data_IF_639232742799
#
_entry.id   IF_639232742799
#
_cell.length_a   1.000
_cell.length_b   1.000
_cell.length_c   1.000
_cell.angle_alpha   90.00
_cell.angle_beta   90.00
_cell.angle_gamma   90.00
#
_symmetry.space_group_name_H-M   'P 1'
#
loop_
_entity.id
_entity.type
_entity.pdbx_description
1 polymer ?
#
# COMPACT_ATOMS: atom_id res chain seq x y z
N UNK A 1 -0.56 -7.54 10.97
CA UNK A 1 -1.24 -8.58 10.02
C UNK A 1 -1.71 -7.29 8.49
N UNK A 2 -2.08 -7.41 7.64
CA UNK A 2 -2.17 -7.02 6.53
C UNK A 2 -3.90 -6.03 5.97
N UNK A 3 -4.03 -5.48 5.73
CA UNK A 3 -5.20 -4.21 4.82
C UNK A 3 -5.52 -5.00 3.48
N UNK A 4 -7.00 -4.86 2.94
CA UNK A 4 -7.34 -4.76 2.00
C UNK A 4 -8.11 -3.65 1.90
N UNK A 5 -7.45 -2.39 1.81
CA UNK A 5 -7.97 -1.00 2.10
C UNK A 5 -9.12 -0.26 0.34
N UNK A 6 -9.66 0.26 0.79
CA UNK A 6 -10.38 0.97 -0.40
C UNK A 6 -10.35 2.24 -0.72
N UNK A 7 -10.40 2.68 -1.82
CA UNK A 7 -10.84 4.48 -1.73
C UNK A 7 -12.21 4.23 -2.81
N UNK A 8 -13.07 5.44 -2.11
CA UNK A 8 -14.23 5.47 -2.77
C UNK A 8 -14.14 6.76 -3.20
N UNK A 9 -14.46 6.70 -4.75
CA UNK A 9 -14.06 8.17 -5.35
C UNK A 9 -15.91 8.66 -6.12
N UNK A 10 -16.51 9.81 -5.68
CA UNK A 10 -18.13 9.91 -5.72
C UNK A 10 -17.77 10.99 -7.06
N UNK A 11 -18.83 11.18 -7.96
CA UNK A 11 -18.74 12.08 -9.04
C UNK A 11 -18.72 13.76 -8.81
N UNK A 12 -18.87 14.19 -8.04
CA UNK A 12 -18.08 15.71 -7.39
C UNK A 12 -16.31 15.54 -7.33
N UNK A 13 -15.93 14.36 -7.30
CA UNK A 13 -14.46 14.26 -7.25
C UNK A 13 -13.31 14.94 -7.65
N UNK A 14 -12.62 15.75 -7.51
CA UNK A 14 -11.65 16.70 -8.30
C UNK A 14 -10.77 15.46 -8.53
N UNK A 15 -11.09 14.98 -9.60
CA UNK A 15 -10.08 13.99 -10.57
C UNK A 15 -8.48 14.59 -10.47
N UNK A 16 -8.28 15.85 -10.43
CA UNK A 16 -6.40 16.00 -10.74
C UNK A 16 -5.94 16.02 -9.36
N UNK A 17 -6.63 15.91 -8.41
CA UNK A 17 -5.69 16.03 -6.97
C UNK A 17 -6.32 14.23 -6.84
N UNK A 18 -7.57 13.54 -6.72
CA UNK A 18 -7.76 12.13 -6.40
C UNK A 18 -7.02 11.59 -7.34
N UNK A 19 -6.71 11.55 -8.27
CA UNK A 19 -6.19 9.91 -9.70
C UNK A 19 -4.40 10.09 -8.85
N UNK A 20 -3.60 11.42 -9.07
CA UNK A 20 -2.00 11.39 -8.43
C UNK A 20 -2.27 10.69 -7.24
N UNK A 21 -3.40 10.96 -6.42
CA UNK A 21 -2.98 10.45 -4.83
C UNK A 21 -3.15 8.76 -5.22
N UNK A 22 -4.11 8.21 -5.48
CA UNK A 22 -4.80 6.89 -6.00
C UNK A 22 -3.82 5.85 -6.75
N UNK A 23 -2.64 6.76 -8.23
CA UNK A 23 -1.47 6.23 -8.46
C UNK A 23 -0.77 6.52 -7.02
N UNK A 24 -0.28 7.16 -6.59
CA UNK A 24 1.01 6.58 -5.24
C UNK A 24 0.57 5.50 -4.51
N UNK A 25 -0.73 5.39 -3.72
CA UNK A 25 -1.20 4.66 -3.13
C UNK A 25 -1.65 3.14 -3.43
N UNK A 26 -1.77 3.01 -5.39
CA UNK A 26 -1.84 1.96 -5.29
C UNK A 26 -0.84 0.95 -6.00
N UNK A 27 0.42 2.09 -6.08
CA UNK A 27 1.72 1.52 -7.02
C UNK A 27 2.84 1.56 -5.82
N UNK A 28 3.29 2.15 -5.38
CA UNK A 28 3.92 2.82 -4.54
C UNK A 28 4.60 1.23 -3.87
N UNK A 29 5.78 1.25 -3.56
CA UNK A 29 6.49 -0.01 -3.43
C UNK A 29 6.16 -1.65 -4.05
N UNK A 30 5.74 -1.18 -5.04
CA UNK A 30 4.44 -2.60 -6.11
C UNK A 30 3.69 -2.98 -5.23
N UNK A 31 2.99 -2.09 -4.26
CA UNK A 31 1.60 -2.32 -3.90
C UNK A 31 1.73 -3.32 -2.49
N UNK A 32 3.31 -3.57 -2.00
CA UNK A 32 3.81 -4.21 -0.99
C UNK A 32 3.71 -3.93 0.47
N UNK A 33 2.21 -3.12 0.56
CA UNK A 33 2.35 -2.07 1.83
C UNK A 33 1.23 -2.48 2.19
N UNK A 34 0.92 -2.84 3.30
CA UNK A 34 -0.01 -3.14 4.34
C UNK A 34 -1.43 -2.13 4.55
N UNK A 35 -1.04 -0.71 3.80
CA UNK A 35 -2.42 0.46 3.56
C UNK A 35 -2.39 0.51 2.24
N UNK A 36 -1.65 -0.06 1.06
CA UNK A 36 -2.28 0.04 -0.40
C UNK A 36 -3.58 -0.21 -0.28
N UNK A 37 -3.70 0.71 -1.56
CA UNK A 37 -5.28 1.04 -2.17
C UNK A 37 -5.10 -0.03 -3.02
N UNK A 38 -6.15 -1.48 -2.55
CA UNK A 38 -6.07 -2.48 -3.44
C UNK A 38 -7.13 -2.60 -4.24
N UNK A 39 -8.65 -1.59 -3.44
CA UNK A 39 -10.05 -1.46 -4.43
C UNK A 39 -10.28 -0.25 -4.33
N UNK A 40 -10.51 -0.01 -5.59
CA UNK A 40 -10.77 1.42 -6.07
C UNK A 40 -12.73 1.34 -6.34
N UNK A 41 -13.65 2.02 -5.72
CA UNK A 41 -14.92 1.61 -5.97
C UNK A 41 -15.35 3.41 -6.76
N UNK A 42 -15.99 3.51 -7.79
CA UNK A 42 -16.00 5.05 -8.46
C UNK A 42 -17.37 4.68 -8.81
N UNK A 43 -18.42 6.18 -8.68
CA UNK A 43 -19.59 6.01 -9.16
C UNK A 43 -19.83 6.47 -10.25
N UNK A 44 -20.95 5.23 -10.42
CA UNK A 44 -20.92 4.76 -12.01
C UNK A 44 -20.76 5.45 -13.13
N UNK A 45 -21.57 6.95 -12.72
CA UNK A 45 -21.18 8.41 -13.37
C UNK A 45 -19.78 8.82 -14.06
N UNK A 46 -19.60 8.71 -13.09
CA UNK A 46 -17.69 8.82 -13.34
C UNK A 46 -17.01 7.75 -14.18
N UNK A 47 -17.50 6.51 -13.80
CA UNK A 47 -16.24 5.78 -13.85
C UNK A 47 -15.94 5.49 -15.43
N UNK A 48 -16.29 5.54 -16.35
CA UNK A 48 -15.55 5.77 -17.93
C UNK A 48 -14.39 6.72 -17.77
N UNK A 49 -15.02 7.58 -17.45
CA UNK A 49 -13.80 9.21 -17.26
C UNK A 49 -12.51 8.87 -16.57
N UNK A 50 -12.76 8.40 -15.45
CA UNK A 50 -11.96 7.60 -14.21
C UNK A 50 -10.72 6.36 -14.24
N UNK A 51 -11.45 5.69 -15.11
CA UNK A 51 -10.61 4.51 -15.67
C UNK A 51 -9.49 4.80 -16.77
N UNK A 52 -10.37 5.81 -17.56
CA UNK A 52 -9.37 6.27 -18.75
C UNK A 52 -8.42 7.00 -18.27
N UNK A 53 -8.80 7.79 -17.25
CA UNK A 53 -7.49 8.79 -16.64
C UNK A 53 -6.35 7.81 -16.10
N UNK A 54 -7.10 7.22 -15.10
CA UNK A 54 -6.68 6.17 -14.07
C UNK A 54 -5.35 5.43 -15.09
N UNK A 55 -6.15 4.60 -15.93
CA UNK A 55 -5.02 3.99 -16.94
C UNK A 55 -3.98 4.84 -17.55
N UNK A 56 -4.42 5.82 -17.88
CA UNK A 56 -3.52 7.20 -18.63
C UNK A 56 -2.28 7.33 -17.82
N UNK A 57 -2.26 7.58 -16.25
CA UNK A 57 -1.37 7.96 -16.02
C UNK A 57 -0.87 6.32 -15.08
N UNK A 58 -1.62 5.44 -15.14
CA UNK A 58 -0.84 4.19 -14.60
C UNK A 58 0.48 3.74 -15.82
N UNK A 59 -0.34 3.85 -16.84
CA UNK A 59 0.70 3.57 -18.21
C UNK A 59 1.82 4.37 -18.15
N UNK A 60 2.09 5.82 -17.56
CA UNK A 60 3.51 6.32 -17.71
C UNK A 60 4.54 5.82 -16.05
N UNK A 61 4.06 4.76 -15.36
CA UNK A 61 4.91 4.22 -14.62
C UNK A 61 6.05 3.99 -15.16
N UNK A 62 7.55 4.73 -15.15
CA UNK A 62 8.58 3.82 -15.23
C UNK A 62 8.67 2.89 -14.57
N UNK A 63 8.57 1.28 -14.75
CA UNK A 63 9.34 0.29 -14.35
C UNK A 63 10.56 -0.58 -14.72
N UNK A 64 11.31 -0.46 -13.95
CA UNK A 64 12.76 -1.13 -14.51
C UNK A 64 13.59 -1.30 -13.76
N UNK A 65 14.98 -1.54 -13.35
CA UNK A 65 16.15 -1.07 -12.19
C UNK A 65 15.74 -0.95 -11.83
N UNK A 66 16.05 -0.95 -10.24
CA UNK A 66 16.02 -0.32 -9.30
C UNK A 66 17.12 0.75 -9.11
N UNK A 67 18.68 0.77 -9.82
CA UNK A 67 19.55 1.23 -10.01
C UNK A 67 19.75 2.97 -10.91
N UNK A 68 18.39 2.36 -11.65
CA UNK A 68 18.56 3.82 -12.64
C UNK A 68 17.60 4.48 -11.98
N UNK A 69 18.19 5.87 -12.48
CA UNK A 69 17.19 6.95 -11.74
C UNK A 69 15.40 7.24 -11.98
N UNK A 70 15.51 7.32 -13.51
CA UNK A 70 14.40 6.95 -13.96
C UNK A 70 13.15 5.94 -13.45
N UNK A 71 13.71 4.90 -12.85
CA UNK A 71 12.74 4.10 -12.63
C UNK A 71 11.87 4.28 -11.24
N UNK A 72 10.70 4.39 -11.40
CA UNK A 72 9.44 4.42 -10.43
C UNK A 72 9.38 3.26 -9.49
N UNK A 73 8.97 1.80 -10.43
CA UNK A 73 9.05 0.64 -9.90
C UNK A 73 9.82 -0.40 -10.39
N UNK A 74 10.49 -0.67 -9.28
CA UNK A 74 11.19 -1.85 -9.34
C UNK A 74 10.39 -3.39 -9.28
N UNK A 75 11.59 -4.53 -9.00
CA UNK A 75 10.96 -5.58 -8.71
C UNK A 75 9.91 -5.87 -7.45
N UNK A 76 9.34 -6.86 -7.51
CA UNK A 76 8.81 -7.93 -6.58
C UNK A 76 9.75 -8.25 -5.55
N UNK A 77 9.23 -8.74 -4.07
CA UNK A 77 10.15 -9.12 -3.39
C UNK A 77 11.17 -10.50 -3.77
N UNK A 78 10.19 -11.38 -3.91
CA UNK A 78 10.40 -13.04 -4.05
C UNK A 78 9.61 -13.40 -5.99
N UNK A 79 10.55 -14.26 -6.17
CA UNK A 79 9.75 -14.96 -7.12
C UNK A 79 8.12 -16.00 -6.56
N UNK A 80 8.25 -16.21 -5.37
CA UNK A 80 6.66 -16.95 -4.98
C UNK A 80 5.97 -15.99 -4.78
N UNK A 81 6.31 -14.53 -4.12
CA UNK A 81 5.48 -13.45 -4.35
C UNK A 81 4.91 -13.11 -5.40
N UNK A 82 5.68 -13.36 -6.41
CA UNK A 82 5.40 -12.88 -7.90
C UNK A 82 4.21 -13.86 -8.85
N UNK A 83 4.64 -15.28 -8.32
CA UNK A 83 4.10 -16.27 -8.63
C UNK A 83 2.39 -15.98 -7.98
N UNK A 84 2.60 -15.70 -7.02
CA UNK A 84 1.31 -15.43 -5.87
C UNK A 84 0.33 -14.49 -6.71
N UNK A 85 1.32 -12.93 -7.07
CA UNK A 85 0.07 -12.26 -8.24
C UNK A 85 -0.16 -12.86 -9.00
N UNK A 86 0.92 -12.91 -10.14
CA UNK A 86 -0.23 -14.01 -11.21
C UNK A 86 -1.15 -14.99 -11.02
N UNK A 87 -1.46 -15.71 -10.48
CA UNK A 87 -2.46 -16.33 -9.28
C UNK A 87 -4.00 -15.53 -9.66
N UNK A 88 -3.38 -14.55 -8.78
CA UNK A 88 -4.72 -13.95 -8.50
C UNK A 88 -4.91 -13.11 -9.91
N UNK A 89 -4.07 -12.75 -10.90
CA UNK A 89 -4.74 -12.04 -11.95
C UNK A 89 -5.07 -13.10 -12.90
N UNK A 90 -4.87 -14.78 -13.11
CA UNK A 90 -5.56 -15.47 -13.44
C UNK A 90 -6.81 -15.46 -13.01
N UNK A 91 -7.73 -15.54 -11.70
CA UNK A 91 -8.48 -15.91 -11.08
C UNK A 91 -9.66 -14.81 -11.40
N UNK A 92 -8.89 -13.56 -11.30
CA UNK A 92 -9.97 -12.38 -11.91
C UNK A 92 -9.86 -12.50 -13.27
N UNK A 93 -9.18 -13.03 -14.50
CA UNK A 93 -9.83 -13.14 -15.78
C UNK A 93 -10.97 -14.22 -15.34
N UNK A 94 -10.63 -15.07 -14.88
CA UNK A 94 -11.60 -16.58 -15.17
C UNK A 94 -13.10 -15.91 -14.16
N UNK A 95 -13.28 -15.27 -13.34
CA UNK A 95 -14.01 -14.49 -12.72
C UNK A 95 -14.73 -13.49 -13.99
N UNK A 96 -14.31 -13.01 -15.26
CA UNK A 96 -14.89 -12.13 -15.95
C UNK A 96 -14.24 -10.44 -15.95
N UNK A 97 -13.59 -10.49 -14.98
CA UNK A 97 -12.31 -9.30 -15.31
C UNK A 97 -11.70 -8.83 -16.53
N UNK A 98 -12.30 -7.42 -16.57
CA UNK A 98 -11.57 -6.56 -17.81
C UNK A 98 -10.08 -6.24 -17.44
N UNK A 99 -9.10 -6.25 -17.99
CA UNK A 99 -7.85 -5.03 -17.60
C UNK A 99 -7.51 -4.80 -18.80
N UNK A 100 -7.36 -3.58 -18.00
CA UNK A 100 -7.24 -2.54 -18.33
C UNK A 100 -5.60 -1.64 -19.32
N UNK A 101 -4.69 -2.10 -18.63
CA UNK A 101 -3.87 -1.97 -18.59
C UNK A 101 -2.40 -3.15 -17.82
N UNK A 102 -1.23 -2.80 -18.08
CA UNK A 102 -0.60 -3.75 -18.14
C UNK A 102 -0.11 -5.24 -18.76
N UNK A 103 0.90 -5.82 -18.61
CA UNK A 103 1.78 -6.75 -19.06
C UNK A 103 2.10 -8.31 -18.73
N UNK A 104 1.38 -9.34 -19.09
CA UNK A 104 1.80 -10.47 -18.68
C UNK A 104 2.91 -11.18 -19.17
N UNK A 105 3.67 -10.14 -20.29
CA UNK A 105 4.92 -10.74 -20.49
C UNK A 105 5.84 -9.51 -20.46
N UNK A 106 6.63 -9.35 -19.16
CA UNK A 106 7.23 -8.88 -18.71
C UNK A 106 8.72 -9.50 -19.33
N UNK A 107 9.17 -8.17 -20.01
CA UNK A 107 10.92 -8.64 -20.29
C UNK A 107 11.74 -8.16 -19.49
N UNK A 108 11.89 -8.98 -18.58
CA UNK A 108 12.60 -8.64 -17.26
C UNK A 108 14.32 -8.94 -17.28
N UNK A 109 14.90 -7.52 -17.00
CA UNK A 109 16.16 -7.23 -17.42
C UNK A 109 16.82 -8.58 -16.53
N UNK A 110 18.19 -9.09 -16.86
CA UNK A 110 18.73 -9.72 -16.15
C UNK A 110 19.38 -10.05 -15.51
N UNK A 111 19.96 -8.61 -14.41
CA UNK A 111 19.95 -8.20 -13.14
C UNK A 111 19.07 -7.86 -12.38
N UNK A 112 17.95 -7.73 -12.52
CA UNK A 112 16.04 -7.96 -11.68
C UNK A 112 16.21 -9.20 -11.10
N UNK A 113 16.65 -10.65 -11.26
CA UNK A 113 16.95 -11.71 -11.66
C UNK A 113 17.47 -11.91 -10.11
N UNK A 114 18.02 -11.41 -9.67
CA UNK A 114 19.08 -11.54 -8.60
C UNK A 114 19.87 -10.55 -7.29
N UNK A 115 18.08 -9.96 -6.49
CA UNK A 115 18.81 -8.63 -5.46
C UNK A 115 17.57 -9.25 -4.62
N UNK A 116 18.45 -9.25 -2.99
CA UNK A 116 17.80 -9.55 -1.94
C UNK A 116 17.22 -8.52 -1.55
N UNK A 117 17.08 -7.05 -1.48
CA UNK A 117 16.23 -5.87 -0.74
C UNK A 117 17.76 -4.95 -0.38
N UNK A 118 17.59 -3.64 -1.14
CA UNK A 118 18.30 -2.77 -0.57
C UNK A 118 17.23 -1.23 -0.50
N UNK A 119 17.94 -0.49 0.34
CA UNK A 119 17.10 0.91 0.81
C UNK A 119 18.27 1.87 1.05
N UNK A 120 18.47 3.45 0.02
CA UNK A 120 18.63 4.43 0.40
C UNK A 120 18.56 5.69 0.17
N UNK A 121 18.59 6.58 1.06
CA UNK A 121 17.95 8.09 1.03
C UNK A 121 16.54 8.18 1.19
N UNK A 122 15.63 7.44 1.87
CA UNK A 122 14.42 7.51 2.70
C UNK A 122 13.06 7.33 1.54
N UNK A 123 12.00 6.97 1.88
CA UNK A 123 10.75 7.46 2.00
C UNK A 123 9.43 6.29 3.00
N UNK A 124 9.85 7.06 4.06
CA UNK A 124 8.39 6.82 5.00
C UNK A 124 8.64 7.64 6.27
N UNK A 125 8.38 8.89 5.43
CA UNK A 125 8.67 9.61 7.11
C UNK A 125 7.21 9.83 7.09
N UNK A 126 7.15 9.58 8.70
CA UNK A 126 6.15 9.28 9.62
C UNK A 126 6.49 10.45 10.99
N UNK A 127 5.80 10.73 11.57
CA UNK A 127 5.83 11.25 12.74
C UNK A 127 5.50 10.11 13.78
N UNK A 128 6.59 9.89 14.56
CA UNK A 128 6.53 9.02 15.66
C UNK A 128 5.54 9.32 16.71
N UNK A 129 4.78 10.47 16.91
CA UNK A 129 4.11 10.88 17.67
C UNK A 129 2.84 10.68 16.81
N UNK A 130 2.18 9.65 16.19
CA UNK A 130 0.81 9.76 15.46
C UNK A 130 0.60 8.12 15.61
N UNK A 131 -0.26 8.04 16.72
CA UNK A 131 -0.81 6.26 16.64
C UNK A 131 -1.37 5.67 15.02
N UNK A 132 -0.62 4.46 15.09
CA UNK A 132 -0.48 3.52 14.04
C UNK A 132 -1.15 2.40 14.18
N UNK A 133 -2.07 1.90 14.12
CA UNK A 133 -2.01 0.27 13.87
C UNK A 133 -3.77 -0.18 13.23
N UNK A 134 -4.24 -1.50 13.19
CA UNK A 134 -5.02 -1.64 12.24
C UNK A 134 -6.40 -2.22 13.49
N UNK A 135 -7.17 -2.59 12.57
CA UNK A 135 -8.61 -3.06 13.56
C UNK A 135 -9.03 -4.55 13.08
N UNK A 136 -9.95 -4.95 13.44
CA UNK A 136 -10.31 -6.48 13.12
C UNK A 136 -8.81 -7.22 12.77
N UNK A 137 -8.93 -7.77 11.83
CA UNK A 137 -8.25 -8.86 11.39
C UNK A 137 -6.84 -8.00 10.68
N UNK A 138 -7.22 -6.30 10.80
CA UNK A 138 -6.08 -4.92 10.79
C UNK A 138 -5.07 -5.62 11.76
N UNK A 139 -5.27 -6.21 13.48
CA UNK A 139 -3.98 -5.77 14.13
C UNK A 139 -5.18 -5.42 15.37
N UNK A 140 -4.98 -5.60 16.65
CA UNK A 140 -5.25 -4.93 18.02
C UNK A 140 -4.54 -4.10 18.50
N UNK A 141 -4.43 -3.13 18.88
CA UNK A 141 -3.73 -1.94 19.55
C UNK A 141 -3.40 -0.81 18.46
N UNK A 142 -2.38 -0.13 18.72
CA UNK A 142 -2.04 1.09 18.72
C UNK A 142 -0.16 1.69 18.67
N UNK A 143 0.73 1.55 17.98
CA UNK A 143 1.71 2.26 17.77
C UNK A 143 2.46 3.55 17.56
N UNK A 144 3.18 4.24 18.44
CA UNK A 144 3.52 5.33 18.53
C UNK A 144 3.49 6.35 19.44
N UNK A 145 4.38 6.77 20.64
CA UNK A 145 4.72 7.47 21.27
C UNK A 145 3.77 6.95 22.43
N UNK A 146 2.91 7.28 23.34
CA UNK A 146 1.45 7.21 24.46
C UNK A 146 0.90 5.47 24.18
N UNK A 147 0.65 5.84 22.54
CA UNK A 147 0.21 3.95 23.09
C UNK A 147 0.99 3.05 22.78
N UNK A 148 2.24 2.84 22.38
CA UNK A 148 3.57 1.98 22.42
C UNK A 148 3.75 2.27 24.26
N UNK A 149 3.50 3.02 24.90
CA UNK A 149 3.68 3.12 26.57
C UNK A 149 2.85 2.16 26.82
N UNK A 150 1.38 2.89 26.42
CA UNK A 150 0.54 2.27 27.24
C UNK A 150 0.05 0.60 26.76
N UNK A 151 0.85 0.30 25.41
CA UNK A 151 0.90 -1.11 25.77
C UNK A 151 1.90 -2.01 26.23
N UNK A 152 3.06 -0.82 26.08
CA UNK A 152 4.29 -2.12 26.42
C UNK A 152 4.55 -1.79 28.31
N UNK A 153 3.61 -0.81 28.67
CA UNK A 153 3.55 -0.86 30.49
C UNK A 153 2.28 -1.75 31.37
N UNK A 154 2.57 -2.13 32.40
CA UNK A 154 0.93 -2.02 32.81
C UNK A 154 0.92 -1.19 34.00
N UNK A 155 -0.08 -0.50 34.74
CA UNK A 155 -0.76 -0.17 35.32
C UNK A 155 -0.81 -0.88 36.87
N UNK A 156 0.00 -0.51 37.55
CA UNK A 156 0.06 -1.04 39.33
C UNK A 156 -0.39 0.34 40.40
N UNK A 157 -1.22 0.23 40.68
CA UNK A 157 -1.59 1.34 41.70
C UNK A 157 -1.37 0.46 43.31
N UNK A 158 -0.48 1.52 44.11
CA UNK A 158 -0.10 1.02 45.39
C UNK A 158 -0.48 2.43 46.31
N UNK A 159 -1.73 1.88 47.07
CA UNK A 159 -2.09 2.40 47.96
C UNK A 159 -1.51 1.78 49.42
N UNK A 160 -0.68 3.24 50.15
CA UNK A 160 -0.04 3.06 50.96
C UNK A 160 -0.36 3.90 52.26
N UNK A 161 -1.25 3.24 53.13
CA UNK A 161 -1.45 3.70 54.51
C UNK A 161 -0.41 4.56 55.00
N UNK A 162 -0.67 5.83 55.44
CA UNK A 162 0.70 6.64 56.13
C UNK A 162 -0.37 6.65 57.86
N UNK A 163 0.20 5.97 59.02
CA UNK A 163 0.04 6.65 59.87
C UNK A 163 0.25 8.36 60.23
N UNK A 164 -0.21 8.92 60.73
CA UNK A 164 -0.14 10.04 60.98
C UNK A 164 0.38 10.50 62.52
N UNK A 165 1.38 11.25 62.15
CA UNK A 165 2.25 11.63 63.94
C UNK A 165 1.33 11.49 64.77
#
# INVERSE_FOLDING_TARGET
MGGKNAAIVFSDADLNNCIPALIRGSFINQGQICLSTSRIYVERKLFSTFAERFVTEAKKIKMGDPLEDETWLGPVCSKPHYERIKQYLKIAKEEGATFLCGSENLNLPDNNRKVGTVWCNCWLVRNLHMPFGGEKRSGLGREGTEDSRDFYTYKKTICIKYKLP
#
